data_IF_273333104141
#
_entry.id   IF_273333104141
#
_cell.length_a   1.000
_cell.length_b   1.000
_cell.length_c   1.000
_cell.angle_alpha   90.00
_cell.angle_beta   90.00
_cell.angle_gamma   90.00
#
_symmetry.space_group_name_H-M   'P 1'
#
loop_
_entity.id
_entity.type
_entity.pdbx_description
1 polymer ?
#
# COMPACT_ATOMS: atom_id res chain seq x y z
N UNK A 1 -11.68 -19.64 -5.61
CA UNK A 1 -12.02 -18.50 -5.93
C UNK A 1 -11.32 -17.36 -5.96
N UNK A 2 -11.07 -17.16 -4.60
CA UNK A 2 -10.05 -15.93 -4.42
C UNK A 2 -8.48 -16.30 -4.34
N UNK A 3 -8.01 -17.31 -4.65
CA UNK A 3 -6.52 -17.87 -4.68
C UNK A 3 -6.86 -17.87 -5.97
N UNK A 4 -7.55 -18.37 -6.83
CA UNK A 4 -7.49 -18.52 -8.48
C UNK A 4 -7.42 -17.11 -9.12
N UNK A 5 -8.28 -15.81 -8.46
CA UNK A 5 -8.20 -15.05 -9.10
C UNK A 5 -6.74 -14.05 -8.86
N UNK A 6 -6.25 -14.13 -7.63
CA UNK A 6 -4.98 -13.59 -7.38
C UNK A 6 -3.81 -14.20 -7.71
N UNK A 7 -4.24 -15.62 -7.54
CA UNK A 7 -2.97 -16.28 -9.36
C UNK A 7 -3.24 -16.05 -10.41
N UNK A 8 -3.86 -15.42 -10.89
CA UNK A 8 -4.42 -14.74 -12.23
C UNK A 8 -3.42 -13.48 -12.35
N UNK A 9 -3.80 -12.78 -11.43
CA UNK A 9 -3.79 -11.67 -11.39
C UNK A 9 -1.68 -11.03 -11.49
N UNK A 10 -1.46 -12.31 -9.99
CA UNK A 10 0.15 -12.44 -9.89
C UNK A 10 0.69 -12.76 -11.10
N UNK A 11 0.10 -13.83 -12.19
CA UNK A 11 1.05 -14.41 -13.28
C UNK A 11 0.71 -13.52 -14.08
N UNK A 12 -0.59 -12.91 -13.98
CA UNK A 12 -0.78 -11.80 -15.42
C UNK A 12 0.75 -10.34 -14.96
N UNK A 13 1.01 -10.04 -13.44
CA UNK A 13 1.89 -9.27 -13.50
C UNK A 13 3.12 -9.41 -13.56
N UNK A 14 3.59 -10.88 -13.47
CA UNK A 14 4.87 -11.57 -13.59
C UNK A 14 5.36 -11.71 -15.35
N UNK A 15 4.18 -10.99 -16.34
CA UNK A 15 4.68 -11.35 -17.18
C UNK A 15 5.39 -10.16 -17.71
N UNK A 16 6.04 -8.77 -16.58
CA UNK A 16 6.03 -7.95 -16.99
C UNK A 16 7.30 -7.45 -15.67
N UNK A 17 6.59 -7.82 -14.46
CA UNK A 17 7.54 -7.72 -13.42
C UNK A 17 8.15 -9.00 -13.12
N UNK A 18 9.60 -9.07 -12.99
CA UNK A 18 10.73 -10.14 -13.11
C UNK A 18 10.99 -10.29 -11.36
N UNK A 19 10.94 -11.61 -11.07
CA UNK A 19 10.88 -11.61 -9.60
C UNK A 19 9.79 -10.90 -8.33
N UNK A 20 9.90 -11.07 -7.59
CA UNK A 20 8.79 -10.32 -6.74
C UNK A 20 7.68 -10.55 -6.16
N UNK A 21 7.73 -12.34 -6.24
CA UNK A 21 6.47 -12.84 -5.77
C UNK A 21 5.90 -11.95 -4.68
N UNK A 22 6.74 -12.13 -3.46
CA UNK A 22 6.27 -11.14 -2.13
C UNK A 22 5.74 -9.60 -2.36
N UNK A 23 6.38 -8.98 -2.89
CA UNK A 23 5.79 -7.48 -3.58
C UNK A 23 4.52 -7.79 -4.64
N UNK A 24 4.29 -8.78 -5.29
CA UNK A 24 3.38 -8.84 -5.61
C UNK A 24 1.69 -9.41 -4.60
N UNK A 25 2.32 -10.42 -4.30
CA UNK A 25 1.49 -10.36 -3.22
C UNK A 25 0.78 -9.81 -1.95
N UNK A 26 1.85 -8.43 -1.66
CA UNK A 26 1.70 -7.39 -0.39
C UNK A 26 0.34 -6.41 -1.12
N UNK A 27 0.73 -6.40 -2.21
CA UNK A 27 0.29 -5.52 -3.16
C UNK A 27 -1.23 -5.84 -3.30
N UNK A 28 -1.56 -7.43 -3.48
CA UNK A 28 -2.54 -7.98 -3.24
C UNK A 28 -3.61 -7.91 -2.55
N UNK A 29 -2.94 -8.22 -0.86
CA UNK A 29 -3.38 -7.52 -0.27
C UNK A 29 -3.97 -6.55 0.13
N UNK A 30 -2.88 -5.13 -0.29
CA UNK A 30 -3.34 -4.03 -0.06
C UNK A 30 -4.70 -3.75 -0.92
N UNK A 31 -4.96 -4.38 -1.89
CA UNK A 31 -5.90 -4.04 -2.57
C UNK A 31 -6.85 -4.79 -2.09
N UNK A 32 -7.01 -6.00 -1.44
CA UNK A 32 -8.07 -6.95 -1.00
C UNK A 32 -8.44 -5.86 0.09
N UNK A 33 -7.58 -5.69 0.93
CA UNK A 33 -7.75 -4.57 1.86
C UNK A 33 -8.02 -3.46 1.79
N UNK A 34 -8.11 -2.94 0.26
CA UNK A 34 -8.39 -1.29 0.24
C UNK A 34 -7.67 -0.45 1.15
N UNK A 35 -6.37 -0.94 1.38
CA UNK A 35 -5.18 -0.09 2.48
C UNK A 35 -4.35 0.35 1.22
N UNK A 36 -3.50 1.36 1.25
CA UNK A 36 -2.79 2.08 0.39
C UNK A 36 -1.22 1.40 0.92
N UNK A 37 -0.32 1.66 -0.03
CA UNK A 37 1.17 1.22 0.53
C UNK A 37 2.10 2.42 0.16
N UNK A 38 2.95 2.38 1.33
CA UNK A 38 4.54 3.02 1.25
C UNK A 38 5.18 2.57 0.40
N UNK A 39 5.72 2.63 -0.31
CA UNK A 39 6.89 2.13 -0.93
C UNK A 39 8.28 2.47 -0.76
N UNK A 40 9.08 2.03 -0.07
CA UNK A 40 10.32 2.06 0.22
C UNK A 40 11.42 1.33 -0.82
N UNK A 41 11.79 2.59 -1.85
CA UNK A 41 13.03 1.87 -2.27
C UNK A 41 13.68 3.71 -2.80
N UNK A 42 15.08 2.75 -3.58
CA UNK A 42 16.23 3.75 -4.47
C UNK A 42 15.23 3.94 -5.91
N UNK A 43 16.04 4.98 -6.69
CA UNK A 43 14.92 5.35 -8.17
C UNK A 43 15.22 4.07 -8.70
N UNK A 44 14.76 3.67 -9.88
CA UNK A 44 14.75 2.40 -10.79
C UNK A 44 14.24 1.32 -10.42
N UNK A 45 14.04 0.87 -9.22
CA UNK A 45 13.24 -0.90 -8.96
C UNK A 45 11.86 -0.85 -9.34
N UNK A 46 11.50 -0.63 -10.75
CA UNK A 46 10.40 -0.73 -11.24
C UNK A 46 9.02 -0.60 -10.60
N UNK A 47 9.06 0.75 -9.70
CA UNK A 47 7.77 0.24 -9.20
C UNK A 47 6.68 1.21 -9.77
N UNK A 48 6.93 2.30 -10.88
CA UNK A 48 6.14 2.44 -12.30
C UNK A 48 5.55 0.78 -12.86
N UNK A 49 6.65 0.33 -12.93
CA UNK A 49 6.05 -0.93 -13.98
C UNK A 49 5.18 -1.96 -13.13
N UNK A 50 5.33 -1.91 -11.89
CA UNK A 50 4.22 -2.79 -11.35
C UNK A 50 3.27 -2.35 -10.88
N UNK A 51 3.05 -0.66 -11.00
CA UNK A 51 1.47 0.06 -10.68
C UNK A 51 1.02 -0.09 -11.86
N UNK A 52 1.38 0.16 -13.19
CA UNK A 52 1.09 0.01 -14.26
C UNK A 52 0.77 -1.28 -14.58
N UNK A 53 1.48 -2.50 -14.24
CA UNK A 53 1.11 -4.10 -14.43
C UNK A 53 -0.09 -4.65 -14.08
N UNK A 54 -0.43 -3.90 -11.83
CA UNK A 54 -1.19 -4.02 -11.68
C UNK A 54 -2.66 -3.54 -11.87
N UNK A 55 -2.51 -2.21 -12.23
CA UNK A 55 -3.65 -1.79 -12.55
C UNK A 55 -4.47 -2.25 -13.91
N UNK A 56 -3.13 -2.74 -14.99
CA UNK A 56 -3.67 -2.79 -16.04
C UNK A 56 -4.43 -4.30 -16.24
N UNK A 57 -3.65 -4.88 -15.07
CA UNK A 57 -4.42 -6.52 -14.36
C UNK A 57 -5.67 -6.81 -14.04
N UNK A 58 -5.96 -5.25 -13.53
CA UNK A 58 -7.42 -5.27 -12.82
C UNK A 58 -8.35 -4.87 -13.24
N UNK A 59 -8.04 -4.38 -14.61
CA UNK A 59 -8.91 -3.58 -15.83
C UNK A 59 -8.95 -2.25 -14.99
N UNK A 60 -8.24 -1.57 -13.72
CA UNK A 60 -8.75 -0.63 -13.46
C UNK A 60 -8.03 0.89 -13.18
N UNK A 61 -8.88 1.79 -13.83
CA UNK A 61 -7.85 2.88 -14.06
C UNK A 61 -6.57 3.28 -13.60
N UNK A 62 -5.50 3.58 -14.25
CA UNK A 62 -4.07 4.00 -13.65
C UNK A 62 -3.82 5.90 -13.86
N UNK A 63 -3.56 6.55 -12.40
CA UNK A 63 -3.02 7.88 -12.62
C UNK A 63 -1.82 8.05 -11.99
N UNK A 64 -0.50 8.59 -12.42
CA UNK A 64 0.57 8.87 -11.83
C UNK A 64 0.63 10.45 -11.52
N UNK A 65 1.13 10.94 -10.25
CA UNK A 65 1.21 11.99 -9.63
C UNK A 65 2.96 12.48 -9.21
N UNK A 66 3.58 13.30 -10.06
CA UNK A 66 4.94 13.57 -9.18
C UNK A 66 4.64 14.87 -8.21
N UNK A 67 5.15 14.37 -6.99
CA UNK A 67 5.05 15.30 -6.05
C UNK A 67 6.28 16.32 -6.36
N UNK A 68 6.34 17.53 -6.48
CA UNK A 68 7.06 18.51 -6.85
C UNK A 68 6.79 19.82 -5.36
N UNK A 69 7.54 20.62 -5.05
CA UNK A 69 7.35 22.03 -4.37
C UNK A 69 6.46 22.94 -4.50
N UNK A 70 6.07 23.05 -5.83
CA UNK A 70 4.81 23.59 -6.78
C UNK A 70 3.35 23.38 -6.88
N UNK A 71 3.63 21.87 -6.51
CA UNK A 71 2.28 20.95 -6.72
C UNK A 71 0.92 21.62 -5.93
N UNK A 72 0.09 22.11 -6.30
CA UNK A 72 -1.19 22.39 -5.82
C UNK A 72 -1.85 21.20 -5.21
N UNK A 73 -2.78 21.56 -3.99
CA UNK A 73 -3.93 20.58 -3.63
C UNK A 73 -4.91 20.23 -4.77
N UNK A 74 -4.97 20.95 -5.65
CA UNK A 74 -6.17 20.98 -6.86
C UNK A 74 -5.54 20.45 -8.28
N UNK A 75 -4.28 20.67 -7.56
CA UNK A 75 -3.81 19.53 -9.10
C UNK A 75 -3.51 18.18 -8.79
N UNK A 76 -4.34 17.69 -7.52
CA UNK A 76 -4.29 16.25 -6.95
C UNK A 76 -5.90 16.12 -7.00
N UNK A 77 -6.19 16.64 -6.37
CA UNK A 77 -7.86 16.64 -6.38
C UNK A 77 -8.84 16.94 -7.43
N UNK A 78 -8.49 18.13 -8.22
CA UNK A 78 -9.12 18.30 -9.43
C UNK A 78 -9.26 20.36 -8.95
N UNK A 79 -10.17 20.56 -10.37
CA UNK A 79 -10.74 21.93 -9.69
C UNK A 79 -12.02 22.60 -10.60
N UNK A 80 -12.66 23.25 -10.48
CA UNK A 80 -13.72 24.27 -11.28
C UNK A 80 -13.22 24.81 -12.31
N UNK A 81 -13.14 24.62 -13.38
CA UNK A 81 -12.79 25.76 -14.48
C UNK A 81 -13.78 26.32 -14.87
N UNK A 82 -13.80 27.37 -15.23
CA UNK A 82 -14.88 28.24 -16.17
C UNK A 82 -15.05 27.91 -17.68
N UNK A 83 -15.78 27.10 -18.50
CA UNK A 83 -16.05 26.90 -19.66
C UNK A 83 -16.34 28.31 -20.06
N UNK A 84 -15.88 28.91 -20.64
CA UNK A 84 -16.21 30.01 -21.70
C UNK A 84 -17.27 30.16 -22.88
N UNK A 85 -17.21 29.14 -23.40
CA UNK A 85 -18.43 28.87 -24.69
C UNK A 85 -19.64 28.32 -23.55
N UNK A 86 -19.83 27.29 -22.63
CA UNK A 86 -21.10 27.46 -21.99
C UNK A 86 -21.29 28.43 -20.88
N UNK A 87 -20.61 29.03 -20.73
CA UNK A 87 -20.91 30.31 -19.45
C UNK A 87 -20.90 29.58 -17.75
N UNK A 88 -20.08 28.38 -18.01
CA UNK A 88 -20.24 27.89 -16.74
C UNK A 88 -18.72 27.20 -15.86
N UNK A 89 -18.98 27.56 -14.89
CA UNK A 89 -17.91 26.64 -14.06
C UNK A 89 -18.15 24.75 -14.21
N UNK A 90 -17.54 23.78 -14.94
CA UNK A 90 -17.10 22.74 -15.40
C UNK A 90 -16.10 22.18 -14.42
N UNK A 91 -16.45 20.98 -13.77
CA UNK A 91 -15.52 19.89 -12.97
C UNK A 91 -14.55 19.58 -14.05
N UNK A 92 -13.00 19.60 -13.82
CA UNK A 92 -12.15 19.20 -14.06
C UNK A 92 -11.77 17.81 -13.18
N UNK A 93 -11.69 16.46 -13.31
CA UNK A 93 -11.47 15.51 -12.12
C UNK A 93 -9.79 15.46 -12.39
N UNK A 94 -8.83 15.43 -10.88
CA UNK A 94 -7.91 15.30 -10.63
C UNK A 94 -7.16 14.17 -10.52
N UNK A 95 -6.12 13.87 -10.74
CA UNK A 95 -5.35 11.98 -11.09
C UNK A 95 -5.85 11.41 -10.00
N UNK A 96 -6.37 12.18 -9.06
CA UNK A 96 -6.84 10.85 -7.67
C UNK A 96 -8.12 10.26 -7.95
N UNK A 97 -8.68 10.66 -9.15
CA UNK A 97 -9.98 10.53 -9.23
C UNK A 97 -9.03 9.56 -10.04
N UNK A 98 -8.98 8.22 -9.84
CA UNK A 98 -8.42 6.96 -10.50
C UNK A 98 -8.42 5.68 -9.87
N UNK A 99 -8.45 4.71 -10.38
CA UNK A 99 -8.63 2.88 -9.30
C UNK A 99 -7.05 2.77 -8.73
N UNK A 100 -6.01 3.36 -9.21
CA UNK A 100 -4.61 3.26 -8.94
C UNK A 100 -4.04 4.00 -9.24
N UNK A 101 -3.65 4.73 -8.19
CA UNK A 101 -2.67 5.78 -8.11
C UNK A 101 -0.99 5.88 -7.66
N UNK A 102 -0.29 6.23 -8.43
CA UNK A 102 1.76 6.20 -8.60
C UNK A 102 1.05 7.76 -7.52
N UNK A 103 1.71 8.05 -6.53
CA UNK A 103 1.97 9.09 -5.94
C UNK A 103 3.69 8.86 -5.58
N UNK A 104 4.24 9.51 -6.80
CA UNK A 104 6.22 9.84 -6.12
C UNK A 104 6.32 10.64 -5.68
N UNK A 105 7.13 10.43 -4.42
CA UNK A 105 8.37 11.57 -3.65
C UNK A 105 7.38 12.37 -3.04
N UNK A 106 6.22 12.25 -2.17
CA UNK A 106 5.14 12.25 -1.43
C UNK A 106 5.75 13.81 -0.29
N UNK A 107 7.09 13.25 0.01
CA UNK A 107 7.31 14.16 0.99
C UNK A 107 8.50 15.30 -0.15
N UNK A 108 7.88 15.70 -1.12
CA UNK A 108 8.55 16.82 -1.78
C UNK A 108 7.80 18.04 -1.88
N UNK A 109 6.41 17.54 -1.75
CA UNK A 109 5.22 18.71 -1.77
C UNK A 109 4.95 19.26 -0.54
N UNK A 110 4.39 20.84 -0.40
CA UNK A 110 3.71 20.58 0.58
C UNK A 110 2.95 20.17 1.80
N UNK A 111 3.02 20.47 2.80
CA UNK A 111 1.87 19.76 4.07
C UNK A 111 0.47 19.84 3.62
N UNK A 112 0.03 21.00 2.68
CA UNK A 112 -1.37 21.14 2.35
C UNK A 112 -1.52 20.23 1.49
N UNK A 113 -0.43 20.20 0.23
CA UNK A 113 -0.70 18.97 -0.82
C UNK A 113 -0.83 17.64 -0.48
N UNK A 114 0.36 17.14 0.55
CA UNK A 114 0.35 15.47 0.96
C UNK A 114 -1.19 16.04 1.70
N UNK A 115 -1.70 16.86 2.42
CA UNK A 115 -3.02 16.42 3.69
C UNK A 115 -4.35 16.15 2.17
N UNK A 116 -3.89 17.07 1.12
CA UNK A 116 -5.02 16.61 0.29
C UNK A 116 -5.55 15.33 -0.71
N UNK A 117 -4.11 14.57 -0.77
CA UNK A 117 -3.79 13.05 -0.44
C UNK A 117 -4.13 12.11 0.24
N UNK A 118 -3.46 12.49 1.62
CA UNK A 118 -3.92 11.90 2.65
C UNK A 118 -5.51 12.18 3.29
N UNK A 119 -5.88 12.85 3.40
CA UNK A 119 -7.67 13.19 2.94
C UNK A 119 -8.74 12.23 2.06
N UNK A 120 -8.12 11.99 0.74
CA UNK A 120 -8.65 11.23 -0.21
C UNK A 120 -8.66 9.76 -0.30
N UNK A 121 -7.65 9.41 0.86
CA UNK A 121 -7.07 8.13 1.18
C UNK A 121 -8.38 7.77 2.34
N UNK A 122 -8.34 8.78 3.38
CA UNK A 122 -9.27 8.70 4.16
C UNK A 122 -10.46 8.41 3.88
N UNK A 123 -10.95 9.50 3.54
CA UNK A 123 -12.25 9.61 3.59
C UNK A 123 -12.87 9.05 1.67
N UNK A 124 -12.16 8.90 1.07
CA UNK A 124 -12.57 8.26 -0.04
C UNK A 124 -13.56 8.89 -1.48
N UNK A 125 -13.03 10.40 -1.06
CA UNK A 125 -13.97 11.08 -2.03
C UNK A 125 -12.69 12.49 -1.59
N UNK A 126 -13.43 13.19 -2.38
CA UNK A 126 -12.84 14.91 -2.66
C UNK A 126 -13.95 15.80 -2.40
N UNK A 127 -13.48 17.03 -1.71
CA UNK A 127 -14.57 18.05 -2.03
C UNK A 127 -14.14 19.47 -2.91
N UNK A 128 -15.19 19.31 -3.40
CA UNK A 128 -14.50 20.40 -4.71
C UNK A 128 -15.66 21.88 -4.64
N UNK A 129 -14.75 22.67 -3.97
CA UNK A 129 -16.37 24.21 -3.81
C UNK A 129 -17.63 23.29 -3.11
N UNK A 130 -17.38 22.56 -1.82
CA UNK A 130 -18.48 22.35 -1.12
C UNK A 130 -18.99 20.79 -1.86
N UNK A 131 -18.98 20.43 -2.84
CA UNK A 131 -19.64 19.30 -3.22
C UNK A 131 -18.51 18.01 -3.51
N UNK A 132 -19.00 16.56 -3.19
CA UNK A 132 -18.40 15.76 -2.94
C UNK A 132 -18.43 14.78 -3.71
N UNK A 133 -17.03 14.81 -4.19
CA UNK A 133 -16.96 13.92 -5.64
C UNK A 133 -16.18 11.95 -4.82
N UNK A 134 -17.33 11.31 -5.25
CA UNK A 134 -16.40 9.88 -4.59
C UNK A 134 -15.37 9.44 -5.54
N UNK A 135 -14.01 8.57 -4.92
CA UNK A 135 -13.39 7.86 -5.72
C UNK A 135 -13.84 6.49 -6.21
N UNK A 136 -13.18 5.99 -7.41
CA UNK A 136 -13.65 4.83 -8.11
C UNK A 136 -12.72 3.86 -6.65
N UNK A 137 -13.79 2.47 -7.15
CA UNK A 137 -13.84 1.35 -6.39
C UNK A 137 -13.28 0.09 -7.10
N UNK A 138 -12.15 -0.64 -6.65
CA UNK A 138 -11.52 -0.54 -5.36
C UNK A 138 -10.31 1.12 -5.93
N UNK A 139 -10.06 1.25 -4.65
CA UNK A 139 -8.86 2.77 -4.70
C UNK A 139 -7.56 2.76 -4.11
N UNK A 140 -6.77 2.90 -4.83
CA UNK A 140 -5.31 2.38 -4.04
C UNK A 140 -4.59 3.20 -4.47
N UNK A 141 -3.46 3.80 -3.44
CA UNK A 141 -2.29 4.51 -3.61
C UNK A 141 -1.27 3.89 -3.03
N UNK A 142 -0.42 3.87 -4.23
CA UNK A 142 1.23 3.22 -4.36
C UNK A 142 1.66 5.00 -3.60
N UNK A 143 2.42 5.00 -2.42
CA UNK A 143 3.28 6.72 -2.21
C UNK A 143 5.00 6.25 -2.68
N UNK A 144 5.52 6.70 -2.75
CA UNK A 144 6.88 6.73 -2.56
C UNK A 144 7.56 7.98 -2.09
N UNK A 145 8.25 8.11 -1.30
CA UNK A 145 9.48 8.74 -0.51
C UNK A 145 10.41 8.76 -1.34
N UNK A 146 11.64 10.48 -1.30
CA UNK A 146 12.90 10.46 -1.54
C UNK A 146 13.47 10.60 -0.59
N UNK A 147 14.65 9.47 -0.35
CA UNK A 147 15.12 9.15 1.14
C UNK A 147 16.82 10.22 1.01
N UNK A 148 16.97 10.70 0.12
CA UNK A 148 18.36 11.14 -0.44
C UNK A 148 18.57 12.70 -0.08
N UNK A 149 17.55 13.39 -0.50
CA UNK A 149 17.55 15.25 -0.64
C UNK A 149 16.39 15.54 0.85
N UNK A 150 17.58 15.21 1.75
CA UNK A 150 16.81 16.45 2.78
C UNK A 150 16.50 17.77 2.60
N UNK A 151 17.12 18.47 1.73
CA UNK A 151 16.93 20.04 1.35
C UNK A 151 15.41 20.17 0.56
N UNK A 152 14.52 20.60 0.73
CA UNK A 152 13.10 20.90 0.22
C UNK A 152 12.18 19.71 -0.01
N UNK A 153 12.62 19.04 1.22
CA UNK A 153 11.39 17.68 2.35
C UNK A 153 10.63 18.05 2.95
N UNK A 154 9.53 17.79 2.76
CA UNK A 154 8.15 17.78 4.05
C UNK A 154 8.52 16.03 4.59
N UNK A 155 9.03 16.17 5.75
CA UNK A 155 8.32 14.60 6.27
C UNK A 155 7.12 14.19 6.46
N UNK A 156 6.43 13.40 5.86
CA UNK A 156 5.03 13.09 6.87
C UNK A 156 4.83 12.95 8.58
N UNK A 157 3.86 13.25 8.93
CA UNK A 157 3.84 13.13 10.18
C UNK A 157 3.65 12.21 10.64
N UNK A 158 4.05 11.10 11.60
CA UNK A 158 3.04 9.38 11.85
C UNK A 158 2.17 9.66 11.67
N UNK A 159 1.24 10.53 12.72
CA UNK A 159 -0.05 10.37 11.84
C UNK A 159 -0.54 10.30 10.89
N UNK A 160 -0.16 10.82 10.05
CA UNK A 160 0.20 10.60 8.19
C UNK A 160 0.16 9.19 7.75
N UNK A 161 1.51 8.92 8.21
CA UNK A 161 1.95 7.72 7.62
C UNK A 161 0.91 6.71 8.23
N UNK A 162 0.40 6.95 9.48
CA UNK A 162 0.00 5.42 10.03
C UNK A 162 -1.49 5.56 8.92
N UNK A 163 -1.99 6.35 8.06
CA UNK A 163 -2.54 6.08 7.33
C UNK A 163 -2.31 5.31 5.54
N UNK A 164 -0.95 4.09 5.89
CA UNK A 164 -0.53 3.81 4.87
C UNK A 164 -1.05 2.45 5.82
N UNK A 165 -1.28 1.26 5.39
CA UNK A 165 -2.03 0.22 5.41
C UNK A 165 -0.31 -0.74 5.90
N UNK A 166 0.29 -0.86 4.37
CA UNK A 166 1.86 -1.50 4.10
C UNK A 166 2.29 -1.12 4.35
N UNK A 167 3.72 -0.96 4.32
CA UNK A 167 4.94 -0.31 3.71
C UNK A 167 5.99 -1.23 3.65
N UNK A 168 6.56 -1.44 2.10
CA UNK A 168 6.78 -2.48 1.23
C UNK A 168 8.57 -2.21 0.35
N UNK A 169 9.32 -2.37 0.71
CA UNK A 169 10.06 -2.61 0.19
C UNK A 169 10.71 -3.36 -1.04
N UNK A 170 10.66 -3.02 -2.10
CA UNK A 170 10.95 -3.69 -3.54
C UNK A 170 12.20 -4.17 -3.51
N UNK A 171 13.36 -3.31 -3.34
CA UNK A 171 15.08 -3.33 -3.41
C UNK A 171 15.02 -3.99 -4.83
N UNK A 172 16.81 -3.78 -5.17
CA UNK A 172 17.21 -3.88 -6.66
C UNK A 172 17.42 -5.79 -6.57
N UNK A 173 16.78 -5.73 -7.79
CA UNK A 173 16.76 -7.34 -8.68
C UNK A 173 17.93 -8.02 -8.28
N UNK A 174 18.01 -9.20 -8.22
CA UNK A 174 19.16 -9.97 -7.75
C UNK A 174 19.63 -10.26 -9.07
N UNK A 175 20.77 -10.90 -9.40
CA UNK A 175 21.93 -11.02 -10.73
C UNK A 175 20.93 -11.90 -11.66
N UNK A 176 20.49 -12.76 -11.39
CA UNK A 176 19.52 -13.81 -12.32
C UNK A 176 18.68 -13.12 -13.02
N UNK A 177 17.84 -12.21 -11.80
CA UNK A 177 16.40 -11.76 -12.23
C UNK A 177 16.84 -10.17 -13.16
N UNK A 178 18.06 -9.56 -13.02
CA UNK A 178 18.61 -8.91 -14.28
C UNK A 178 18.49 -9.25 -15.28
N UNK A 179 19.48 -10.51 -15.57
CA UNK A 179 19.73 -11.10 -16.88
C UNK A 179 18.63 -11.16 -17.26
N UNK A 180 17.04 -11.81 -16.85
CA UNK A 180 15.82 -11.86 -16.81
C UNK A 180 15.36 -10.71 -17.73
N UNK A 181 15.43 -9.61 -16.75
CA UNK A 181 14.54 -8.54 -17.08
C UNK A 181 15.49 -7.74 -18.83
N UNK A 182 16.61 -8.07 -19.03
CA UNK A 182 17.65 -7.54 -19.52
C UNK A 182 16.81 -8.78 -21.37
N UNK A 183 16.59 -10.01 -20.81
CA UNK A 183 16.27 -10.88 -22.11
C UNK A 183 14.93 -10.17 -22.46
N UNK A 184 14.38 -10.17 -21.65
CA UNK A 184 12.64 -10.14 -21.60
C UNK A 184 12.49 -8.54 -22.41
N UNK A 185 13.31 -7.71 -22.15
CA UNK A 185 12.80 -6.29 -22.81
C UNK A 185 14.28 -6.38 -23.88
N UNK A 186 15.29 -6.63 -23.87
CA UNK A 186 15.50 -7.30 -25.52
C UNK A 186 14.64 -7.39 -26.37
N UNK A 187 13.67 -8.11 -26.51
CA UNK A 187 12.58 -8.83 -27.32
C UNK A 187 11.51 -7.90 -27.69
N UNK A 188 10.72 -7.66 -26.65
CA UNK A 188 9.75 -5.83 -26.48
C UNK A 188 9.17 -5.96 -25.06
N UNK A 189 8.95 -4.45 -24.53
CA UNK A 189 8.22 -3.98 -23.39
C UNK A 189 6.82 -5.11 -23.78
N UNK A 190 6.67 -5.96 -22.68
CA UNK A 190 5.65 -6.77 -22.45
C UNK A 190 4.22 -5.60 -22.38
N UNK A 191 4.65 -4.63 -21.13
CA UNK A 191 3.59 -3.71 -20.82
C UNK A 191 2.13 -3.18 -21.23
N UNK A 192 3.06 -2.68 -23.37
CA UNK A 192 1.69 -2.18 -23.74
C UNK A 192 0.76 -3.36 -23.98
N UNK A 193 1.03 -4.96 -24.19
CA UNK A 193 0.50 -5.64 -24.56
C UNK A 193 -0.28 -6.68 -23.58
N UNK A 194 -0.19 -6.06 -22.29
CA UNK A 194 -0.72 -6.74 -21.15
C UNK A 194 -2.01 -6.50 -21.00
N UNK A 195 -3.10 -7.50 -21.17
CA UNK A 195 -4.40 -7.50 -20.91
C UNK A 195 -4.85 -7.84 -19.82
N UNK A 196 -6.18 -6.81 -19.14
CA UNK A 196 -6.62 -7.39 -17.91
C UNK A 196 -7.28 -8.74 -17.90
N UNK A 197 -7.17 -9.32 -16.55
CA UNK A 197 -7.59 -10.35 -16.05
C UNK A 197 -8.66 -10.57 -14.89
N UNK A 198 -9.29 -9.40 -14.66
CA UNK A 198 -10.25 -9.30 -14.26
C UNK A 198 -11.01 -7.81 -14.72
N UNK A 199 -11.74 -7.36 -13.74
CA UNK A 199 -12.29 -5.97 -13.70
C UNK A 199 -12.06 -5.31 -11.89
N UNK A 200 -12.71 -4.29 -12.11
CA UNK A 200 -13.24 -3.53 -10.94
C UNK A 200 -13.81 -4.06 -9.85
N UNK A 201 -15.45 -4.39 -10.33
CA UNK A 201 -16.66 -4.95 -10.05
C UNK A 201 -16.24 -6.28 -9.77
N UNK A 202 -15.25 -7.22 -10.25
CA UNK A 202 -14.82 -8.67 -9.53
C UNK A 202 -13.71 -8.69 -8.33
N UNK A 203 -13.01 -7.46 -8.30
CA UNK A 203 -11.91 -7.17 -7.00
C UNK A 203 -13.21 -6.59 -6.13
N UNK A 204 -13.91 -6.40 -5.88
CA UNK A 204 -15.15 -5.71 -4.83
C UNK A 204 -15.66 -6.80 -4.49
N UNK A 205 -15.68 -7.54 -5.43
CA UNK A 205 -16.42 -9.04 -4.73
C UNK A 205 -15.14 -9.95 -3.91
N UNK A 206 -14.05 -10.10 -4.31
CA UNK A 206 -13.24 -10.47 -3.49
C UNK A 206 -12.86 -9.50 -2.27
N UNK A 207 -13.10 -8.26 -2.19
CA UNK A 207 -12.85 -7.54 -0.90
C UNK A 207 -13.99 -8.03 0.15
N UNK A 208 -15.34 -8.69 -0.36
CA UNK A 208 -16.23 -9.11 0.22
C UNK A 208 -16.04 -10.15 0.82
N UNK A 209 -15.77 -11.29 -0.34
CA UNK A 209 -15.45 -12.44 0.37
C UNK A 209 -13.78 -12.97 1.37
N UNK A 210 -12.93 -11.73 1.27
CA UNK A 210 -11.64 -11.44 2.18
C UNK A 210 -12.49 -11.28 3.36
N UNK A 211 -13.46 -10.87 3.75
CA UNK A 211 -14.30 -10.69 5.30
C UNK A 211 -15.02 -12.03 5.77
N UNK A 212 -14.88 -12.92 4.79
CA UNK A 212 -15.31 -14.27 4.96
C UNK A 212 -14.63 -15.36 5.46
N UNK A 213 -13.15 -14.98 5.37
CA UNK A 213 -11.91 -15.51 6.08
C UNK A 213 -12.05 -15.67 7.44
N UNK A 214 -12.40 -16.89 7.63
CA UNK A 214 -12.07 -17.29 9.59
C UNK A 214 -11.08 -16.51 10.27
N UNK A 215 -11.07 -16.14 11.40
CA UNK A 215 -10.25 -15.96 12.61
C UNK A 215 -10.67 -16.49 13.53
N UNK A 216 -10.05 -17.26 14.09
CA UNK A 216 -10.37 -18.18 15.61
C UNK A 216 -10.29 -17.03 16.22
N UNK A 217 -10.49 -17.19 17.24
CA UNK A 217 -10.55 -16.30 18.20
C UNK A 217 -8.74 -16.21 18.96
N UNK A 218 -8.53 -17.30 19.22
CA UNK A 218 -6.64 -17.31 19.61
C UNK A 218 -6.03 -16.80 18.75
N UNK A 219 -6.31 -16.77 17.24
CA UNK A 219 -5.35 -15.93 16.25
C UNK A 219 -6.21 -14.34 16.58
N UNK A 220 -7.28 -14.06 17.11
CA UNK A 220 -7.90 -12.59 16.81
C UNK A 220 -7.09 -11.69 17.95
N UNK A 221 -6.90 -12.75 19.04
CA UNK A 221 -6.33 -12.56 20.68
C UNK A 221 -4.85 -12.58 20.47
N UNK A 222 -4.00 -13.22 18.96
CA UNK A 222 -2.63 -13.22 19.15
C UNK A 222 -2.55 -11.99 18.51
N UNK A 223 -3.39 -11.73 17.54
CA UNK A 223 -2.88 -10.08 16.81
C UNK A 223 -3.00 -8.92 18.01
N UNK A 224 -4.07 -8.89 19.13
CA UNK A 224 -3.40 -7.76 19.66
C UNK A 224 -3.01 -7.98 21.10
N UNK A 225 -2.47 -9.62 21.05
CA UNK A 225 -1.56 -9.57 21.75
C UNK A 225 0.24 -8.76 20.96
N UNK A 226 0.09 -8.96 19.93
CA UNK A 226 1.16 -8.39 19.53
C UNK A 226 0.93 -7.13 19.46
N UNK A 227 -0.24 -6.06 18.86
CA UNK A 227 -0.28 -4.81 19.30
C UNK A 227 0.05 -4.32 20.58
N UNK A 228 -0.56 -5.07 21.44
CA UNK A 228 -0.43 -4.69 22.86
C UNK A 228 1.41 -4.32 23.25
N UNK A 229 2.03 -5.42 22.72
CA UNK A 229 3.29 -5.77 23.44
C UNK A 229 4.02 -4.45 22.70
N UNK A 230 3.39 -3.80 21.30
CA UNK A 230 4.55 -2.99 20.84
C UNK A 230 4.31 -1.54 21.77
N UNK A 231 2.81 -1.34 22.58
CA UNK A 231 3.05 -0.19 23.53
C UNK A 231 3.85 -0.34 24.62
N UNK A 232 3.66 -1.71 25.04
CA UNK A 232 4.34 -2.09 26.21
C UNK A 232 5.80 -2.44 26.37
N UNK A 233 6.74 -2.09 25.20
CA UNK A 233 7.94 -2.49 25.10
C UNK A 233 8.75 -1.44 25.32
N UNK A 234 9.39 -1.55 26.58
CA UNK A 234 10.53 -0.50 26.76
C UNK A 234 11.33 0.26 25.48
N UNK A 235 11.60 -0.26 24.45
CA UNK A 235 12.37 0.36 23.69
C UNK A 235 11.39 1.27 22.49
N UNK A 236 9.86 1.30 22.85
CA UNK A 236 9.11 2.13 22.32
C UNK A 236 8.73 2.99 22.69
N UNK A 237 8.69 4.33 22.10
CA UNK A 237 7.96 5.60 22.88
C UNK A 237 6.48 5.73 22.17
N UNK A 238 6.25 5.02 20.86
CA UNK A 238 4.69 5.11 20.61
C UNK A 238 4.92 3.59 19.68
N UNK A 239 3.51 3.04 20.41
CA UNK A 239 3.05 1.69 19.58
C UNK A 239 2.13 1.81 18.53
N UNK A 240 1.55 0.58 18.50
CA UNK A 240 0.81 0.20 17.03
C UNK A 240 -0.78 0.85 17.45
N UNK A 241 -1.21 1.78 16.85
CA UNK A 241 -2.76 2.20 16.86
C UNK A 241 -3.91 1.26 16.60
N UNK A 242 -4.98 1.58 17.28
CA UNK A 242 -5.68 0.48 17.23
C UNK A 242 -6.40 0.60 15.71
N UNK A 243 -5.78 1.45 14.46
CA UNK A 243 -6.02 1.21 13.01
C UNK A 243 -4.99 -0.32 12.81
N UNK A 244 -3.91 0.36 13.08
CA UNK A 244 -2.98 -0.62 13.24
C UNK A 244 -2.75 -2.46 13.34
N UNK A 245 -3.53 -2.56 14.30
CA UNK A 245 -4.41 -3.31 14.74
C UNK A 245 -5.77 -4.03 13.79
N UNK A 246 -6.27 -3.43 13.17
CA UNK A 246 -7.30 -3.89 12.51
C UNK A 246 -6.49 -4.35 10.76
N UNK A 247 -5.85 -2.82 10.57
CA UNK A 247 -4.79 -3.28 9.27
C UNK A 247 -4.13 -4.78 9.57
N UNK A 248 -3.26 -5.16 10.45
CA UNK A 248 -2.89 -6.49 10.77
C UNK A 248 -3.85 -7.47 10.63
N UNK A 249 -4.65 -7.39 11.36
CA UNK A 249 -5.76 -8.52 11.42
C UNK A 249 -6.39 -8.35 9.73
N UNK A 250 -7.05 -7.66 9.19
CA UNK A 250 -7.65 -8.15 7.26
C UNK A 250 -6.64 -8.52 6.47
N UNK A 251 -4.82 -7.94 6.64
CA UNK A 251 -4.18 -8.16 5.75
C UNK A 251 -3.77 -9.71 5.80
N UNK A 252 -4.03 -10.44 6.64
CA UNK A 252 -3.78 -11.32 7.47
C UNK A 252 -4.95 -12.64 7.14
N UNK A 253 -6.70 -12.06 7.05
CA UNK A 253 -7.24 -12.21 6.02
C UNK A 253 -6.90 -12.18 4.42
N UNK A 254 -6.64 -11.04 3.85
CA UNK A 254 -6.22 -11.47 2.23
C UNK A 254 -4.76 -12.13 2.26
N UNK A 255 -4.22 -12.26 3.22
CA UNK A 255 -2.86 -13.10 3.08
C UNK A 255 -3.58 -14.67 3.02
N UNK A 256 -4.20 -15.29 3.86
CA UNK A 256 -4.65 -16.64 4.38
C UNK A 256 -5.56 -16.71 2.76
N UNK A 257 -6.16 -15.90 2.00
CA UNK A 257 -7.40 -15.99 1.11
C UNK A 257 -6.24 -16.41 -0.13
N UNK A 258 -5.39 -15.22 -0.28
CA UNK A 258 -4.88 -15.65 -1.70
C UNK A 258 -3.40 -17.08 -1.59
N UNK A 259 -3.71 -17.58 -0.30
CA UNK A 259 -2.88 -18.52 -0.36
C UNK A 259 -4.38 -19.70 -0.37
N UNK A 260 -5.13 -19.80 -0.57
CA UNK A 260 -6.19 -20.49 -0.68
C UNK A 260 -6.67 -21.03 0.70
N UNK A 261 -6.44 -20.56 1.55
CA UNK A 261 -7.10 -21.22 2.81
C UNK A 261 -8.48 -19.82 3.14
N UNK A 262 -9.34 -20.66 3.76
CA UNK A 262 -10.50 -20.23 4.77
C UNK A 262 -10.51 -19.73 6.29
N UNK A 263 -9.52 -19.78 6.28
CA UNK A 263 -8.99 -19.26 7.82
C UNK A 263 -7.79 -18.78 7.93
N UNK A 264 -7.35 -18.16 8.85
CA UNK A 264 -6.08 -17.73 8.92
C UNK A 264 -5.50 -18.21 10.31
N UNK A 265 -3.73 -18.04 9.87
CA UNK A 265 -3.20 -18.95 10.71
C UNK A 265 -1.94 -17.89 11.92
N UNK A 266 -1.08 -18.17 12.90
CA UNK A 266 -0.25 -17.70 13.53
C UNK A 266 0.62 -16.61 12.69
N UNK A 267 1.05 -17.74 11.84
CA UNK A 267 2.17 -17.48 11.15
C UNK A 267 1.83 -15.93 9.47
N UNK A 268 0.60 -16.30 9.75
CA UNK A 268 0.19 -15.20 8.80
C UNK A 268 0.02 -13.37 9.14
N UNK A 269 -0.55 -13.91 10.62
CA UNK A 269 -0.03 -12.13 10.94
C UNK A 269 1.59 -12.24 11.62
N UNK A 270 2.74 -13.30 11.49
CA UNK A 270 3.84 -12.74 12.07
C UNK A 270 4.83 -12.06 10.26
N UNK A 271 4.37 -12.57 9.44
CA UNK A 271 4.33 -12.54 8.04
C UNK A 271 3.94 -11.00 8.04
N UNK A 272 3.25 -10.51 7.81
CA UNK A 272 2.37 -9.37 7.73
C UNK A 272 3.23 -8.06 9.04
N UNK A 273 3.46 -8.60 9.80
CA UNK A 273 3.37 -7.87 10.98
C UNK A 273 4.94 -6.55 10.76
N UNK A 274 5.75 -7.13 9.97
CA UNK A 274 6.77 -6.18 9.43
C UNK A 274 5.89 -5.16 8.38
N UNK A 275 5.80 -5.51 7.77
CA UNK A 275 5.00 -4.53 6.76
C UNK A 275 3.81 -4.05 7.14
N UNK A 276 3.16 -4.11 8.37
CA UNK A 276 2.02 -3.41 8.96
C UNK A 276 2.43 -2.65 9.94
N UNK A 277 3.69 -2.70 10.99
CA UNK A 277 3.73 -2.26 12.02
C UNK A 277 4.72 -1.30 11.90
N UNK A 278 5.63 -1.67 11.03
CA UNK A 278 7.03 -0.78 11.04
C UNK A 278 7.25 0.65 10.82
N UNK A 279 6.64 1.24 10.38
CA UNK A 279 6.05 2.60 9.72
C UNK A 279 4.91 3.06 10.81
N UNK A 280 4.65 2.70 11.70
CA UNK A 280 3.65 2.86 12.98
C UNK A 280 3.98 3.00 14.32
N UNK A 281 5.33 2.68 14.56
CA UNK A 281 6.30 2.50 15.65
C UNK A 281 7.15 3.63 15.70
N UNK A 282 7.50 4.49 16.89
CA UNK A 282 8.06 5.40 17.13
C UNK A 282 9.46 4.97 18.11
N UNK A 283 10.91 4.58 18.05
CA UNK A 283 11.68 4.22 18.60
C UNK A 283 12.32 5.09 19.61
N UNK A 284 12.47 4.70 21.28
CA UNK A 284 12.49 5.54 22.13
C UNK A 284 14.30 5.60 21.68
N UNK A 285 14.48 7.54 22.42
CA UNK A 285 15.67 7.50 21.37
C UNK A 285 16.88 7.27 22.28
N UNK A 286 16.59 6.32 23.13
CA UNK A 286 17.97 5.55 23.70
C UNK A 286 18.47 3.97 22.71
N UNK A 287 16.89 3.47 22.53
CA UNK A 287 17.26 2.54 21.90
C UNK A 287 17.68 2.68 20.15
N UNK A 288 17.47 4.08 19.65
CA UNK A 288 18.16 4.75 18.76
C UNK A 288 19.49 5.06 18.78
N UNK A 289 20.26 5.29 19.96
CA UNK A 289 21.33 5.49 20.23
C UNK A 289 22.56 4.45 20.30
N UNK A 290 21.40 3.01 20.47
CA UNK A 290 21.81 1.82 20.15
C UNK A 290 21.86 0.79 19.03
N UNK A 291 21.36 1.46 18.14
CA UNK A 291 21.53 1.23 16.47
C UNK A 291 19.88 0.49 16.23
N UNK A 292 19.36 0.60 17.19
CA UNK A 292 18.25 -0.58 17.11
C UNK A 292 17.05 -0.10 16.14
N UNK A 293 16.30 -0.48 15.36
CA UNK A 293 15.80 -0.27 13.97
C UNK A 293 13.57 -0.56 14.13
N UNK A 294 13.31 -0.23 13.41
CA UNK A 294 11.65 -0.10 13.68
C UNK A 294 11.81 -1.87 13.35
N UNK A 295 12.36 -2.56 12.29
CA UNK A 295 11.84 -3.63 11.71
C UNK A 295 12.82 -4.76 12.74
N UNK A 296 13.76 -4.42 13.56
CA UNK A 296 14.83 -5.43 14.71
C UNK A 296 13.46 -5.63 15.51
N UNK A 297 12.85 -4.63 15.65
CA UNK A 297 11.84 -4.53 17.38
C UNK A 297 10.31 -5.30 17.24
N UNK A 298 10.00 -5.31 15.35
CA UNK A 298 8.56 -6.06 15.28
C UNK A 298 9.45 -6.67 14.96
N UNK A 299 10.50 -7.45 14.47
CA UNK A 299 10.53 -9.16 14.34
C UNK A 299 10.61 -9.02 15.77
N UNK A 300 11.43 -9.10 16.92
CA UNK A 300 11.96 -9.65 18.23
C UNK A 300 10.42 -9.52 19.03
N UNK A 301 9.57 -8.94 18.75
CA UNK A 301 8.31 -8.35 19.50
C UNK A 301 7.53 -9.49 19.06
N UNK A 302 7.13 -10.10 17.87
CA UNK A 302 6.65 -11.10 16.78
C UNK A 302 6.89 -12.28 17.67
N UNK A 303 8.31 -12.42 17.53
CA UNK A 303 8.57 -13.99 17.92
C UNK A 303 8.66 -14.02 19.99
N UNK A 304 8.48 -12.99 20.44
CA UNK A 304 8.51 -13.10 22.00
C UNK A 304 7.02 -13.55 22.00
N UNK A 305 6.42 -13.00 21.78
CA UNK A 305 4.43 -13.20 22.02
C UNK A 305 4.51 -14.22 21.40
N UNK A 306 3.40 -15.14 22.42
CA UNK A 306 3.09 -16.60 22.14
C UNK A 306 2.60 -16.90 21.00
N UNK A 307 2.70 -17.71 20.33
CA UNK A 307 1.41 -17.78 19.89
C UNK A 307 0.58 -18.54 20.11
N UNK A 308 -0.84 -19.17 19.95
CA UNK A 308 -1.67 -20.01 20.80
C UNK A 308 -1.67 -21.54 20.06
N UNK A 309 -1.25 -22.17 21.48
CA UNK A 309 -1.59 -23.77 20.65
C UNK A 309 -2.63 -23.75 20.50
N UNK A 310 -2.98 -24.59 19.63
CA UNK A 310 -4.48 -25.10 19.72
C UNK A 310 -5.12 -26.41 20.82
N UNK A 311 -5.93 -25.70 21.76
CA UNK A 311 -6.52 -27.07 22.28
C UNK A 311 -7.39 -27.95 21.97
#
# INVERSE_FOLDING_TARGET
>A
MLADLASRIRENVQKVIVGKDEVINLALVAVLCEGHILLEDVPGTGKTTLARALSTSLGASFRRIQFTPDLLPSDVTGLNWFNQKAQEFQFRPGPIISHLVLADEINRATPRTQSALLEAMQERQVTIDGVPHALPRPFLVLATQNPVELEGTFPLPEAQVDRFMLRVAIGYPTQTEENTILERFRAADPLPTLQAVTSPEEVQRLQVQRQQIRVEESVRDYVVRVARATREHNEVELGASPRATLALYAAAQAWAGIHGRDYVLPDDVKELAPHVLTHRLMIAPQAQLRGRTPEQLVADIVEAVPVPVEA
#
